data_IF_732440865275
#
_entry.id   IF_732440865275
#
_cell.length_a   1.000
_cell.length_b   1.000
_cell.length_c   1.000
_cell.angle_alpha   90.00
_cell.angle_beta   90.00
_cell.angle_gamma   90.00
#
_symmetry.space_group_name_H-M   'P 1'
#
loop_
_entity.id
_entity.type
_entity.pdbx_description
1 polymer ?
#
# COMPACT_ATOMS: atom_id res chain seq x y z
N UNK A 1 -20.74 46.88 -7.22
CA UNK A 1 -21.79 45.49 -7.35
C UNK A 1 -22.14 45.48 -8.69
N UNK A 2 -20.98 44.04 -9.39
CA UNK A 2 -21.27 44.13 -11.44
C UNK A 2 -21.79 42.68 -10.87
N UNK A 3 -22.60 42.52 -11.93
CA UNK A 3 -23.22 41.47 -11.95
C UNK A 3 -22.15 40.45 -12.54
N UNK A 4 -21.70 39.56 -12.34
CA UNK A 4 -21.45 38.44 -13.45
C UNK A 4 -22.50 37.70 -14.13
N UNK A 5 -22.38 37.51 -15.61
CA UNK A 5 -23.72 36.82 -15.90
C UNK A 5 -22.84 35.44 -15.89
N UNK A 6 -23.74 34.35 -15.83
CA UNK A 6 -23.87 32.60 -15.40
C UNK A 6 -23.09 32.06 -16.45
N UNK A 7 -21.55 32.34 -16.35
CA UNK A 7 -21.13 31.01 -17.32
C UNK A 7 -21.33 29.63 -16.61
N UNK A 8 -22.26 29.04 -17.53
CA UNK A 8 -23.25 27.73 -17.96
C UNK A 8 -21.32 27.19 -18.38
N UNK A 9 -20.56 26.52 -17.67
CA UNK A 9 -19.06 25.91 -17.69
C UNK A 9 -19.98 24.45 -18.02
N UNK A 10 -19.77 23.55 -18.40
CA UNK A 10 -19.38 22.60 -18.61
C UNK A 10 -18.95 21.59 -17.54
N UNK A 11 -19.83 20.95 -16.67
CA UNK A 11 -19.25 19.96 -15.74
C UNK A 11 -18.40 19.04 -16.33
N UNK A 12 -17.32 19.24 -17.11
CA UNK A 12 -16.43 18.28 -16.60
C UNK A 12 -16.39 17.33 -15.55
N UNK A 13 -15.76 16.19 -15.66
CA UNK A 13 -15.73 15.61 -14.39
C UNK A 13 -14.45 15.75 -13.63
N UNK A 14 -14.42 16.14 -12.49
CA UNK A 14 -12.92 16.99 -11.82
C UNK A 14 -12.28 15.59 -11.84
N UNK A 15 -10.88 16.07 -12.92
CA UNK A 15 -10.16 14.83 -13.11
C UNK A 15 -8.98 14.20 -11.95
N UNK A 16 -9.44 14.45 -10.29
CA UNK A 16 -8.39 14.33 -9.47
C UNK A 16 -9.16 13.32 -8.75
N UNK A 17 -9.76 12.37 -9.06
CA UNK A 17 -10.68 11.37 -7.97
C UNK A 17 -10.04 10.35 -8.64
N UNK A 18 -9.89 10.36 -9.85
CA UNK A 18 -9.08 8.67 -9.91
C UNK A 18 -7.93 8.41 -10.25
N UNK A 19 -6.90 9.53 -10.34
CA UNK A 19 -5.43 9.29 -10.06
C UNK A 19 -4.97 8.89 -8.92
N UNK A 20 -5.77 8.75 -7.52
CA UNK A 20 -5.64 8.48 -5.86
C UNK A 20 -6.04 6.57 -6.49
N UNK A 21 -6.69 6.55 -6.81
CA UNK A 21 -7.04 5.07 -7.53
C UNK A 21 -5.98 4.00 -8.03
N UNK A 22 -5.60 4.61 -8.89
CA UNK A 22 -4.07 4.24 -9.69
C UNK A 22 -2.99 4.09 -9.23
N UNK A 23 -3.03 5.00 -7.90
CA UNK A 23 -1.87 5.37 -6.85
C UNK A 23 -1.70 3.71 -6.06
N UNK A 24 -2.92 3.45 -5.52
CA UNK A 24 -2.87 2.61 -4.21
C UNK A 24 -2.24 1.47 -4.17
N UNK A 25 -2.08 0.83 -5.63
CA UNK A 25 -2.11 -0.82 -6.07
C UNK A 25 -1.32 -1.12 -6.88
N UNK A 26 -0.88 0.33 -7.53
CA UNK A 26 0.41 -0.20 -8.82
C UNK A 26 2.07 -0.20 -8.35
N UNK A 27 2.47 -0.10 -7.27
CA UNK A 27 3.67 -0.55 -6.58
C UNK A 27 3.50 -2.09 -6.18
N UNK A 28 2.21 -2.39 -5.51
CA UNK A 28 1.86 -3.88 -5.66
C UNK A 28 1.98 -4.45 -6.88
N UNK A 29 1.58 -4.40 -7.95
CA UNK A 29 1.55 -4.67 -9.02
C UNK A 29 2.40 -4.93 -9.78
N UNK A 30 3.36 -3.56 -9.74
CA UNK A 30 4.57 -3.86 -10.21
C UNK A 30 5.50 -4.39 -9.78
N UNK A 31 5.63 -5.01 -8.46
CA UNK A 31 6.01 -5.70 -7.51
C UNK A 31 5.98 -7.16 -8.00
N UNK A 32 4.78 -7.30 -8.14
CA UNK A 32 4.24 -8.99 -8.59
C UNK A 32 4.82 -9.82 -9.82
N UNK A 33 4.71 -8.34 -10.88
CA UNK A 33 4.51 -8.44 -11.87
C UNK A 33 6.31 -8.68 -12.56
N UNK A 34 7.25 -8.05 -11.35
CA UNK A 34 8.87 -7.95 -11.56
C UNK A 34 9.76 -8.99 -11.01
N UNK A 35 8.62 -9.67 -9.70
CA UNK A 35 9.17 -10.13 -8.91
C UNK A 35 8.68 -11.44 -8.08
N UNK A 36 7.82 -11.64 -8.60
CA UNK A 36 6.51 -12.34 -7.92
C UNK A 36 6.62 -14.00 -7.89
N UNK A 37 7.85 -14.26 -9.13
CA UNK A 37 8.71 -15.61 -8.72
C UNK A 37 9.74 -16.08 -7.87
N UNK A 38 9.84 -14.72 -7.23
CA UNK A 38 11.29 -14.60 -5.94
C UNK A 38 10.25 -15.58 -4.90
N UNK A 39 11.33 -16.14 -4.29
CA UNK A 39 11.15 -16.71 -2.77
C UNK A 39 12.09 -16.30 -1.83
N UNK A 40 11.92 -15.21 -0.83
CA UNK A 40 12.67 -15.06 -0.30
C UNK A 40 11.88 -15.81 1.18
N UNK A 41 12.95 -15.40 1.98
CA UNK A 41 12.75 -15.55 4.03
C UNK A 41 12.05 -14.50 3.94
N UNK A 42 11.46 -14.73 5.35
CA UNK A 42 10.89 -13.50 5.85
C UNK A 42 12.23 -12.55 7.27
N UNK A 43 12.75 -13.38 7.23
CA UNK A 43 13.79 -12.36 7.78
C UNK A 43 14.38 -11.42 6.53
N UNK A 44 14.89 -11.66 5.57
CA UNK A 44 15.31 -11.06 4.62
C UNK A 44 14.21 -9.68 4.27
N UNK A 45 13.11 -10.24 4.43
CA UNK A 45 11.94 -9.21 3.74
C UNK A 45 12.02 -8.22 5.45
N UNK A 46 11.97 -8.67 6.50
CA UNK A 46 11.74 -7.60 8.00
C UNK A 46 12.84 -6.70 8.10
N UNK A 47 14.42 -6.93 6.92
CA UNK A 47 15.96 -6.50 7.01
C UNK A 47 15.16 -5.21 5.96
N UNK A 48 14.42 -5.20 5.08
CA UNK A 48 13.99 -4.40 3.80
C UNK A 48 13.16 -3.67 4.78
N UNK A 49 11.87 -3.78 5.01
CA UNK A 49 10.86 -3.00 6.08
C UNK A 49 11.86 -1.92 6.59
N UNK A 50 13.14 -2.76 7.72
CA UNK A 50 13.88 -1.51 8.40
C UNK A 50 14.86 -0.47 8.08
N UNK A 51 14.94 -1.28 6.52
CA UNK A 51 15.65 -0.14 5.68
C UNK A 51 14.94 0.94 5.07
N UNK A 52 13.63 0.44 5.06
CA UNK A 52 12.28 1.26 4.52
C UNK A 52 12.13 2.13 5.30
N UNK A 53 12.04 1.89 6.35
CA UNK A 53 11.63 3.14 7.67
C UNK A 53 12.94 3.88 8.10
N UNK A 54 14.23 3.60 8.28
CA UNK A 54 15.27 3.84 8.11
C UNK A 54 15.27 5.34 7.06
N UNK A 55 15.02 5.10 5.97
CA UNK A 55 14.66 6.14 5.07
C UNK A 55 13.57 6.73 5.25
N UNK A 56 12.49 6.43 5.53
CA UNK A 56 11.45 7.19 6.01
C UNK A 56 10.29 6.75 6.92
N UNK A 57 10.91 7.97 7.96
CA UNK A 57 10.68 7.62 9.47
C UNK A 57 9.05 7.79 9.50
N UNK A 58 8.34 8.54 9.00
CA UNK A 58 7.08 8.76 8.41
C UNK A 58 6.19 7.64 8.70
N UNK A 59 6.84 6.74 7.88
CA UNK A 59 5.56 5.28 7.77
C UNK A 59 6.43 4.15 9.04
N UNK A 60 6.97 4.39 9.71
CA UNK A 60 7.15 3.59 11.20
C UNK A 60 6.15 2.74 11.62
N UNK A 61 5.07 3.38 11.54
CA UNK A 61 4.15 2.76 12.83
C UNK A 61 2.88 2.19 11.63
N UNK A 62 2.94 2.63 10.24
CA UNK A 62 2.10 1.26 9.36
C UNK A 62 2.82 0.19 8.81
N UNK A 63 4.44 0.68 8.82
CA UNK A 63 5.39 -0.57 8.82
C UNK A 63 5.37 -1.73 9.91
N UNK A 64 5.33 -1.27 10.99
CA UNK A 64 5.31 -2.03 12.00
C UNK A 64 3.78 -3.09 12.42
N UNK A 65 2.90 -2.19 11.47
CA UNK A 65 1.86 -2.86 12.22
C UNK A 65 1.39 -4.43 10.66
N UNK A 66 2.38 -3.36 9.88
CA UNK A 66 2.29 -4.60 8.67
C UNK A 66 3.55 -6.21 9.41
N UNK A 67 4.28 -5.70 10.03
CA UNK A 67 5.30 -6.64 9.99
C UNK A 67 4.78 -7.47 11.35
N UNK A 68 4.02 -6.51 12.47
CA UNK A 68 3.39 -7.45 13.59
C UNK A 68 1.98 -8.23 12.64
N UNK A 69 1.28 -7.78 12.03
CA UNK A 69 -0.07 -8.85 10.82
C UNK A 69 0.87 -10.30 10.75
N UNK A 70 1.83 -9.95 9.90
CA UNK A 70 2.77 -11.02 9.09
C UNK A 70 3.27 -11.90 9.63
N UNK A 71 3.68 -11.31 11.31
CA UNK A 71 4.16 -12.82 12.35
C UNK A 71 3.05 -13.33 13.05
N UNK A 72 1.95 -13.28 12.65
CA UNK A 72 0.74 -13.96 13.26
C UNK A 72 0.62 -15.15 12.11
N UNK A 73 0.41 -15.18 11.14
CA UNK A 73 0.17 -16.35 10.15
C UNK A 73 1.34 -16.97 10.01
N UNK A 74 2.57 -17.46 10.96
CA UNK A 74 3.40 -18.11 10.84
C UNK A 74 2.72 -19.56 12.30
N UNK A 75 1.83 -18.68 13.49
CA UNK A 75 1.07 -19.19 14.74
C UNK A 75 0.24 -19.71 13.89
N UNK A 76 -0.84 -19.64 13.44
CA UNK A 76 -2.02 -20.01 12.29
C UNK A 76 -1.97 -21.01 11.67
N UNK A 77 -0.99 -21.29 11.24
CA UNK A 77 -0.89 -22.69 10.18
C UNK A 77 -0.49 -23.85 11.48
N UNK A 78 0.28 -23.77 12.45
CA UNK A 78 0.31 -24.79 13.31
C UNK A 78 -0.67 -25.45 14.65
N UNK A 79 -1.89 -24.32 14.56
CA UNK A 79 -3.48 -24.74 15.20
C UNK A 79 -4.50 -25.70 14.27
N UNK A 80 -4.52 -26.00 13.06
CA UNK A 80 -5.05 -26.84 12.50
C UNK A 80 -5.13 -28.53 12.17
N UNK A 81 -4.26 -28.45 13.05
CA UNK A 81 -3.43 -30.18 13.20
C UNK A 81 -3.85 -31.08 14.03
N UNK A 82 -5.07 -31.02 15.26
CA UNK A 82 -5.51 -32.04 15.94
C UNK A 82 -6.85 -31.99 16.39
N UNK A 83 -7.99 -31.97 15.82
CA UNK A 83 -9.01 -32.52 16.12
C UNK A 83 -10.05 -33.55 15.92
#
# INVERSE_FOLDING_TARGET
>A
MTAYPEDVGTGAPHPHQEQLLYFTDRGIEELEKRRGEEEITFEWLAEQLRTFVDLNPDFEIPVERLATWLARLDDEDEEEGDV
#
